data_IF_595880698773
#
_entry.id   IF_595880698773
#
_cell.length_a   1.000
_cell.length_b   1.000
_cell.length_c   1.000
_cell.angle_alpha   90.00
_cell.angle_beta   90.00
_cell.angle_gamma   90.00
#
_symmetry.space_group_name_H-M   'P 1'
#
loop_
_entity.id
_entity.type
_entity.pdbx_description
1 polymer ?
#
# COMPACT_ATOMS: atom_id res chain seq x y z
N UNK A 1 -14.40 3.19 10.35
CA UNK A 1 -15.26 2.02 10.62
C UNK A 1 -14.11 1.35 11.88
N UNK A 2 -14.52 1.13 12.97
CA UNK A 2 -13.98 0.44 13.97
C UNK A 2 -15.11 -1.17 14.93
N UNK A 3 -14.27 -1.91 14.71
CA UNK A 3 -14.95 -3.07 14.89
C UNK A 3 -15.11 -3.22 16.92
N UNK A 4 -13.81 -2.40 17.30
CA UNK A 4 -13.41 -2.68 18.70
C UNK A 4 -14.68 -1.78 19.37
N UNK A 5 -15.12 -0.51 18.76
CA UNK A 5 -15.97 1.02 19.54
C UNK A 5 -17.38 0.88 18.64
N UNK A 6 -17.34 0.14 17.69
CA UNK A 6 -18.65 -0.05 17.12
C UNK A 6 -18.90 1.75 16.63
N UNK A 7 -17.50 2.14 15.69
CA UNK A 7 -17.68 3.45 14.88
C UNK A 7 -17.82 2.86 13.43
N UNK A 8 -19.24 3.18 12.96
CA UNK A 8 -19.82 2.40 11.30
C UNK A 8 -20.07 1.25 11.42
N UNK A 9 -20.03 0.53 12.22
CA UNK A 9 -20.05 -1.23 12.46
C UNK A 9 -20.83 -1.44 13.63
N UNK A 10 -20.54 -3.15 14.20
CA UNK A 10 -21.41 -3.95 15.29
C UNK A 10 -19.43 -3.43 16.37
N UNK A 11 -19.85 -3.25 17.61
CA UNK A 11 -18.88 -3.36 18.51
C UNK A 11 -18.63 -4.80 18.78
N UNK A 12 -17.86 -5.30 17.99
CA UNK A 12 -17.32 -7.01 17.77
C UNK A 12 -16.68 -7.18 17.08
N UNK A 13 -15.38 -7.97 17.50
CA UNK A 13 -14.71 -8.81 16.73
C UNK A 13 -15.33 -9.38 15.14
N UNK A 14 -14.71 -9.17 14.02
CA UNK A 14 -14.58 -10.04 12.96
C UNK A 14 -14.54 -11.69 12.59
N UNK A 15 -15.38 -11.99 12.79
CA UNK A 15 -15.19 -13.78 13.02
C UNK A 15 -14.68 -14.22 11.75
N UNK A 16 -13.55 -15.29 11.96
CA UNK A 16 -13.02 -16.00 10.80
C UNK A 16 -14.20 -16.50 10.24
N UNK A 17 -13.57 -16.67 8.64
CA UNK A 17 -14.60 -17.03 8.16
C UNK A 17 -15.65 -15.65 7.33
N UNK A 18 -16.16 -15.00 8.71
CA UNK A 18 -16.89 -14.05 7.65
C UNK A 18 -16.04 -12.56 6.76
N UNK A 19 -17.71 -12.46 6.34
CA UNK A 19 -17.27 -11.05 5.67
C UNK A 19 -18.01 -9.60 5.79
N UNK A 20 -17.31 -8.50 6.55
CA UNK A 20 -18.16 -7.52 6.63
C UNK A 20 -18.18 -7.18 5.16
N UNK A 21 -19.54 -6.22 5.54
CA UNK A 21 -20.12 -5.47 3.95
C UNK A 21 -19.70 -3.52 4.71
N UNK A 22 -19.37 -2.87 3.74
CA UNK A 22 -19.07 -1.76 4.12
C UNK A 22 -19.02 -0.42 3.33
N UNK A 23 -20.11 0.18 3.55
CA UNK A 23 -20.26 1.36 2.56
C UNK A 23 -20.06 2.82 2.95
N UNK A 24 -18.77 3.26 2.52
CA UNK A 24 -18.15 4.30 2.50
C UNK A 24 -19.14 5.56 2.42
N UNK A 25 -18.73 7.08 2.84
CA UNK A 25 -19.20 7.87 3.03
C UNK A 25 -18.50 8.61 1.66
N UNK A 26 -19.13 8.57 0.56
CA UNK A 26 -17.95 8.94 -0.45
C UNK A 26 -18.76 9.78 -1.65
N UNK A 27 -18.56 10.36 -2.52
CA UNK A 27 -19.29 11.84 -3.27
C UNK A 27 -19.96 10.42 -4.36
N UNK A 28 -20.80 10.40 -4.89
CA UNK A 28 -22.40 9.57 -5.76
C UNK A 28 -21.11 9.91 -7.35
N UNK A 29 -21.21 8.50 -7.97
CA UNK A 29 -20.25 8.17 -9.31
C UNK A 29 -18.51 7.59 -8.72
N UNK A 30 -18.31 7.83 -7.41
CA UNK A 30 -16.72 7.33 -6.81
C UNK A 30 -16.97 5.44 -7.63
N UNK A 31 -16.37 5.06 -8.15
CA UNK A 31 -15.83 4.00 -8.46
C UNK A 31 -15.19 2.76 -8.20
N UNK A 32 -13.99 3.39 -7.29
CA UNK A 32 -13.26 2.76 -6.13
C UNK A 32 -12.72 3.71 -5.10
N UNK A 33 -12.03 2.94 -3.91
CA UNK A 33 -11.70 4.39 -2.40
C UNK A 33 -10.14 3.30 -1.83
N UNK A 34 -9.44 4.50 -2.07
CA UNK A 34 -8.27 4.08 -1.07
C UNK A 34 -8.46 3.82 0.28
N UNK A 35 -8.11 3.07 1.12
CA UNK A 35 -8.49 2.52 2.36
C UNK A 35 -7.20 1.84 2.91
N UNK A 36 -6.97 2.42 4.13
CA UNK A 36 -5.90 1.78 4.98
C UNK A 36 -7.17 0.66 6.07
N UNK A 37 -6.57 -0.67 6.25
CA UNK A 37 -6.74 -2.00 6.96
C UNK A 37 -5.87 -2.23 8.16
N UNK A 38 -6.66 -1.95 9.38
CA UNK A 38 -5.33 -2.53 10.72
C UNK A 38 -6.07 -3.59 10.99
N UNK A 39 -5.81 -4.79 11.45
CA UNK A 39 -6.17 -5.69 12.22
C UNK A 39 -5.44 -5.93 13.20
N UNK A 40 -6.32 -5.80 14.71
CA UNK A 40 -6.19 -6.15 15.77
C UNK A 40 -6.73 -6.87 16.60
N UNK A 41 -5.45 -7.54 17.35
CA UNK A 41 -5.67 -8.86 17.93
C UNK A 41 -6.35 -10.73 17.67
N UNK A 42 -5.78 -10.73 16.53
CA UNK A 42 -6.01 -11.61 15.59
C UNK A 42 -5.92 -12.77 16.65
N UNK A 43 -6.49 -13.93 16.20
CA UNK A 43 -6.78 -15.06 17.33
C UNK A 43 -5.49 -16.25 16.72
N UNK A 44 -5.53 -15.90 15.49
CA UNK A 44 -4.67 -16.84 15.20
C UNK A 44 -3.51 -15.96 13.47
N UNK A 45 -2.65 -16.73 13.08
CA UNK A 45 -2.06 -15.92 11.98
C UNK A 45 -2.81 -15.85 10.82
N UNK A 46 -3.25 -15.37 9.96
CA UNK A 46 -4.23 -15.21 8.52
C UNK A 46 -4.25 -13.98 7.98
N UNK A 47 -5.08 -13.94 7.24
CA UNK A 47 -5.02 -12.57 6.36
C UNK A 47 -6.23 -12.06 6.15
N UNK A 48 -6.57 -10.58 5.80
CA UNK A 48 -7.56 -9.75 5.36
C UNK A 48 -7.34 -9.48 4.18
N UNK A 49 -8.77 -9.73 3.37
CA UNK A 49 -8.98 -9.50 1.55
C UNK A 49 -9.97 -8.56 1.19
N UNK A 50 -9.59 -7.04 0.93
CA UNK A 50 -10.39 -6.44 0.68
C UNK A 50 -10.90 -6.38 -0.78
N UNK A 51 -12.61 -6.18 -1.29
CA UNK A 51 -12.92 -6.53 -2.60
C UNK A 51 -14.45 -5.93 -3.11
N UNK A 52 -14.42 -5.86 -3.63
CA UNK A 52 -15.84 -5.32 -4.27
C UNK A 52 -16.93 -6.29 -3.54
N UNK A 53 -18.51 -5.80 -2.84
CA UNK A 53 -19.42 -6.89 -2.92
C UNK A 53 -19.75 -7.01 -4.10
N UNK A 54 -20.25 -7.99 -3.85
CA UNK A 54 -21.24 -9.27 -4.97
C UNK A 54 -20.56 -9.52 -6.33
N UNK A 55 -19.09 -9.93 -6.39
CA UNK A 55 -18.37 -10.60 -6.81
C UNK A 55 -17.87 -11.64 -6.05
N UNK A 56 -17.38 -12.88 -6.38
CA UNK A 56 -16.56 -13.74 -5.96
C UNK A 56 -15.62 -13.14 -5.44
N UNK A 57 -15.01 -13.61 -3.92
CA UNK A 57 -14.10 -13.12 -2.99
C UNK A 57 -12.63 -13.40 -3.79
N UNK A 58 -11.95 -12.67 -4.25
CA UNK A 58 -10.59 -13.03 -5.40
C UNK A 58 -9.62 -13.51 -4.02
N UNK A 59 -8.38 -13.87 -4.63
CA UNK A 59 -7.47 -14.50 -3.56
C UNK A 59 -6.39 -13.71 -3.05
N UNK A 60 -6.41 -12.09 -2.99
CA UNK A 60 -5.59 -10.86 -3.02
C UNK A 60 -5.80 -10.94 -1.42
N UNK A 61 -4.81 -10.37 -0.90
CA UNK A 61 -4.70 -10.09 0.71
C UNK A 61 -4.16 -8.68 0.91
N UNK A 62 -5.09 -7.94 1.39
CA UNK A 62 -4.69 -6.85 1.85
C UNK A 62 -3.85 -6.73 2.97
N UNK A 63 -4.36 -7.57 4.23
CA UNK A 63 -2.82 -7.58 5.13
C UNK A 63 -2.80 -8.65 5.94
N UNK A 64 -1.70 -9.14 6.18
CA UNK A 64 -1.24 -10.34 6.92
C UNK A 64 -0.87 -10.37 8.34
N UNK A 65 -2.55 -11.25 8.54
CA UNK A 65 -2.44 -10.62 10.24
C UNK A 65 -1.73 -11.88 10.95
N UNK A 66 -1.40 -11.13 12.10
CA UNK A 66 -0.38 -12.25 12.99
C UNK A 66 -0.46 -12.04 14.61
N UNK A 67 -0.40 -13.01 14.87
CA UNK A 67 -1.30 -12.61 16.51
C UNK A 67 0.36 -11.93 17.53
N UNK A 68 -0.28 -11.28 18.23
CA UNK A 68 0.44 -10.77 19.55
C UNK A 68 1.01 -9.25 18.09
N UNK A 69 0.36 -8.96 17.16
CA UNK A 69 1.15 -8.02 16.56
C UNK A 69 -0.72 -7.05 15.99
N UNK A 70 -0.50 -5.45 16.09
CA UNK A 70 -0.97 -4.73 15.04
C UNK A 70 -0.49 -4.47 13.82
N UNK A 71 -1.38 -5.17 12.67
CA UNK A 71 -0.45 -4.75 10.80
C UNK A 71 -1.60 -4.50 10.12
N UNK A 72 -0.85 -3.29 9.83
CA UNK A 72 -1.75 -2.18 8.72
C UNK A 72 -1.00 -2.79 7.19
N UNK A 73 -2.11 -2.51 6.53
CA UNK A 73 -2.12 -2.54 5.01
C UNK A 73 -2.88 -1.89 4.15
N UNK A 74 -2.60 -1.38 3.29
CA UNK A 74 -3.63 -0.87 2.39
C UNK A 74 -3.74 -1.22 1.38
N UNK A 75 -5.56 -0.84 0.90
CA UNK A 75 -5.52 -1.34 -0.77
C UNK A 75 -6.79 0.34 -1.71
N UNK A 76 -6.06 -0.17 -3.11
CA UNK A 76 -7.42 0.67 -3.72
C UNK A 76 -7.98 -0.44 -3.72
N UNK A 77 -9.67 -0.50 -3.34
CA UNK A 77 -11.00 -1.62 -3.92
C UNK A 77 -12.13 -0.94 -4.35
N UNK A 78 -11.98 -1.50 -6.16
CA UNK A 78 -13.37 -0.99 -6.39
C UNK A 78 -14.98 -0.99 -5.76
N UNK A 79 -15.59 -0.36 -6.10
CA UNK A 79 -16.56 -0.06 -5.12
C UNK A 79 -17.97 -1.42 -6.40
N UNK A 80 -18.61 -2.30 -5.39
CA UNK A 80 -19.21 -3.08 -6.08
C UNK A 80 -20.92 -2.44 -5.78
N UNK A 81 -22.07 -3.18 -6.28
CA UNK A 81 -23.44 -3.19 -5.98
C UNK A 81 -23.69 -2.52 -4.92
N UNK A 82 -24.15 -0.99 -4.88
CA UNK A 82 -25.27 -0.41 -3.98
C UNK A 82 -23.51 0.95 -3.36
N UNK A 83 -22.37 0.83 -4.13
CA UNK A 83 -21.52 1.66 -3.58
C UNK A 83 -20.99 0.84 -2.53
N UNK A 84 -20.84 -0.25 -2.28
CA UNK A 84 -20.38 -0.86 -1.31
C UNK A 84 -18.65 -1.65 -1.52
N UNK A 85 -17.54 -1.93 -0.94
CA UNK A 85 -16.85 -3.08 -0.50
C UNK A 85 -16.60 -3.86 0.75
N UNK A 86 -16.62 -4.77 0.34
CA UNK A 86 -17.28 -6.15 1.76
C UNK A 86 -15.13 -6.24 1.69
N UNK A 87 -15.03 -6.53 3.40
CA UNK A 87 -13.93 -7.57 3.52
C UNK A 87 -13.81 -8.64 4.56
N UNK A 88 -13.17 -9.34 3.93
CA UNK A 88 -13.36 -10.74 4.53
C UNK A 88 -12.19 -11.29 5.72
N UNK A 89 -11.97 -11.84 6.66
CA UNK A 89 -11.33 -12.51 7.38
C UNK A 89 -11.13 -13.71 7.63
N UNK A 90 -9.96 -14.36 7.22
CA UNK A 90 -9.55 -15.31 7.42
C UNK A 90 -9.74 -16.37 8.94
N UNK A 91 -9.72 -15.26 9.49
CA UNK A 91 -8.93 -15.35 11.27
C UNK A 91 -10.07 -14.37 12.12
N UNK A 92 -10.70 -14.90 13.09
CA UNK A 92 -10.87 -13.82 14.40
C UNK A 92 -10.35 -12.91 14.65
N UNK A 93 -10.47 -11.43 14.46
CA UNK A 93 -9.90 -10.18 14.73
C UNK A 93 -10.62 -8.78 14.78
N UNK A 94 -10.48 -8.45 15.54
CA UNK A 94 -10.64 -6.63 15.32
C UNK A 94 -10.12 -6.19 13.98
N UNK A 95 -10.87 -5.23 13.36
CA UNK A 95 -10.70 -4.44 12.18
C UNK A 95 -10.95 -2.93 12.74
N UNK A 96 -10.31 -2.20 11.89
CA UNK A 96 -10.02 -0.50 12.07
C UNK A 96 -9.95 -0.14 10.38
N UNK A 97 -10.87 0.00 9.81
CA UNK A 97 -10.74 0.56 8.21
C UNK A 97 -11.11 2.37 7.81
N UNK A 98 -9.72 3.24 7.93
CA UNK A 98 -9.83 4.51 7.36
C UNK A 98 -9.63 4.64 6.03
N UNK A 99 -10.74 5.52 5.61
CA UNK A 99 -11.16 6.00 4.13
C UNK A 99 -9.91 6.91 4.13
N UNK A 100 -8.51 6.83 3.05
CA UNK A 100 -7.88 7.75 2.61
C UNK A 100 -8.03 8.44 1.16
N UNK A 101 -9.01 8.10 0.33
CA UNK A 101 -9.77 8.71 -0.80
C UNK A 101 -10.45 7.89 -1.77
N UNK A 102 -11.05 8.69 -2.55
CA UNK A 102 -11.82 7.95 -3.50
C UNK A 102 -11.77 8.32 -5.02
N UNK A 103 -12.02 6.95 -5.69
CA UNK A 103 -11.74 7.67 -7.59
C UNK A 103 -13.00 7.62 -8.16
N UNK A 104 -13.04 8.79 -9.06
CA UNK A 104 -14.54 8.67 -9.31
C UNK A 104 -13.68 8.59 -10.97
N UNK A 105 -14.75 8.74 -12.54
CA UNK A 105 -14.50 8.84 -13.57
C UNK A 105 -14.50 10.70 -13.67
N UNK A 106 -13.17 11.27 -14.60
CA UNK A 106 -13.03 12.42 -14.85
C UNK A 106 -12.92 13.39 -13.63
N UNK A 107 -12.42 12.85 -12.52
CA UNK A 107 -12.37 13.68 -11.25
C UNK A 107 -11.52 14.81 -11.78
N UNK A 108 -11.80 15.99 -10.95
CA UNK A 108 -10.84 16.93 -11.10
C UNK A 108 -9.31 17.07 -10.75
N UNK A 109 -9.68 16.17 -9.41
CA UNK A 109 -7.70 15.64 -9.26
C UNK A 109 -7.14 14.43 -9.76
N UNK A 110 -7.08 14.04 -10.86
CA UNK A 110 -6.55 12.83 -10.99
C UNK A 110 -5.08 12.35 -10.21
N UNK A 111 -4.36 11.30 -10.81
CA UNK A 111 -3.07 10.26 -10.66
C UNK A 111 -1.92 10.88 -11.74
N UNK A 112 -1.11 11.31 -10.93
CA UNK A 112 -0.07 11.61 -11.77
C UNK A 112 1.64 10.40 -11.24
N UNK A 113 1.48 9.18 -12.12
CA UNK A 113 2.02 8.24 -11.41
C UNK A 113 4.02 9.04 -11.95
N UNK A 114 4.81 8.57 -11.05
CA UNK A 114 6.24 8.82 -11.24
C UNK A 114 7.32 7.89 -10.94
N UNK A 115 8.19 7.76 -11.39
CA UNK A 115 9.41 6.79 -11.00
C UNK A 115 10.00 7.06 -9.78
N UNK A 116 9.54 5.88 -8.65
CA UNK A 116 9.42 6.60 -7.06
C UNK A 116 10.84 7.35 -6.53
N UNK A 117 10.59 8.09 -5.89
CA UNK A 117 11.61 9.15 -5.10
C UNK A 117 11.87 9.09 -3.45
N UNK A 118 12.78 9.02 -2.74
CA UNK A 118 13.54 9.19 -1.61
C UNK A 118 13.33 10.49 -1.52
N UNK A 119 12.23 10.92 -0.21
CA UNK A 119 11.99 12.20 -0.04
C UNK A 119 12.61 12.73 1.27
N UNK A 120 12.82 11.19 2.11
CA UNK A 120 13.30 11.50 3.40
C UNK A 120 13.81 10.15 3.83
N UNK A 121 15.18 10.31 4.44
CA UNK A 121 15.90 9.19 5.07
C UNK A 121 16.24 9.88 6.15
N UNK A 122 15.73 9.25 7.18
CA UNK A 122 17.28 8.89 8.71
C UNK A 122 18.01 7.94 8.30
N UNK A 123 18.22 6.74 7.84
CA UNK A 123 19.23 6.37 8.02
C UNK A 123 20.65 6.24 7.67
N UNK A 124 21.01 7.36 6.27
CA UNK A 124 22.48 7.79 6.15
C UNK A 124 22.56 8.69 7.43
N UNK A 125 22.36 9.14 8.22
CA UNK A 125 22.74 9.55 9.67
C UNK A 125 23.50 8.78 10.38
N UNK A 126 22.83 7.57 10.90
CA UNK A 126 22.56 6.77 11.80
C UNK A 126 21.85 6.90 12.48
N UNK A 127 21.06 8.24 12.62
CA UNK A 127 20.47 8.70 13.86
C UNK A 127 18.55 8.33 13.88
N UNK A 128 18.27 7.60 14.99
CA UNK A 128 17.10 7.62 15.11
C UNK A 128 16.24 8.32 15.22
N UNK A 129 15.03 8.84 14.80
CA UNK A 129 13.98 9.64 15.17
C UNK A 129 13.19 9.26 16.91
N UNK A 130 13.42 10.51 17.59
CA UNK A 130 13.13 10.23 18.97
C UNK A 130 11.73 9.78 19.10
N UNK A 131 11.00 9.47 19.83
CA UNK A 131 9.27 9.47 20.07
C UNK A 131 8.72 10.90 20.04
N UNK A 132 7.78 10.75 19.17
CA UNK A 132 6.65 12.15 19.38
C UNK A 132 7.34 12.66 18.05
N UNK A 133 8.45 12.75 17.32
CA UNK A 133 9.01 13.73 16.16
C UNK A 133 7.90 13.24 15.46
N UNK A 134 8.02 14.89 14.69
CA UNK A 134 7.08 14.89 13.77
C UNK A 134 8.01 15.67 12.24
N UNK A 135 7.91 14.73 11.25
CA UNK A 135 8.77 15.23 10.17
C UNK A 135 7.94 15.69 9.15
N UNK A 136 8.25 17.10 8.35
CA UNK A 136 7.75 17.47 7.06
C UNK A 136 8.53 17.35 6.32
N UNK A 137 7.69 16.42 5.15
CA UNK A 137 8.69 15.46 4.08
C UNK A 137 7.85 16.45 2.83
N UNK A 138 8.80 17.01 1.89
CA UNK A 138 8.09 18.00 0.99
C UNK A 138 7.82 17.18 -0.63
N UNK A 139 6.72 17.42 -1.10
CA UNK A 139 6.45 16.26 -1.88
C UNK A 139 5.83 17.19 -3.12
N UNK A 140 5.80 18.54 -3.27
CA UNK A 140 6.22 19.38 -4.22
C UNK A 140 7.29 19.58 -4.41
N UNK A 141 7.68 19.84 -5.79
CA UNK A 141 8.38 20.81 -6.50
C UNK A 141 9.79 19.43 -5.88
N UNK A 142 10.66 19.50 -6.85
CA UNK A 142 12.45 18.36 -6.44
C UNK A 142 12.03 17.28 -7.67
N UNK A 143 11.90 17.45 -9.17
CA UNK A 143 10.97 16.45 -9.69
C UNK A 143 9.92 14.75 -9.48
N UNK A 144 9.17 15.53 -8.31
CA UNK A 144 8.33 14.56 -7.88
C UNK A 144 7.22 14.85 -8.20
N UNK A 145 6.25 16.01 -6.92
CA UNK A 145 4.87 16.53 -7.30
C UNK A 145 4.91 17.64 -8.04
N UNK A 146 3.72 18.04 -8.78
CA UNK A 146 3.67 18.76 -9.26
C UNK A 146 3.47 20.71 -8.11
N UNK A 147 2.98 21.73 -8.55
CA UNK A 147 2.81 22.67 -7.74
C UNK A 147 1.11 23.12 -7.16
N UNK A 148 0.54 22.54 -8.02
CA UNK A 148 -0.67 22.16 -8.23
C UNK A 148 -1.26 20.99 -7.27
N UNK A 149 -0.50 20.25 -7.33
CA UNK A 149 -0.50 18.54 -6.29
C UNK A 149 -1.59 18.87 -5.35
N UNK A 150 -2.42 18.31 -4.86
CA UNK A 150 -3.41 18.26 -3.93
C UNK A 150 -2.96 17.02 -3.15
N UNK A 151 -2.88 15.83 -3.57
CA UNK A 151 -2.28 14.71 -2.33
C UNK A 151 -1.08 14.28 -3.09
N UNK A 152 -0.30 13.10 -2.27
CA UNK A 152 0.52 12.51 -2.22
C UNK A 152 0.28 11.14 -1.97
N UNK A 153 0.61 10.09 -3.76
CA UNK A 153 0.72 8.49 -3.00
C UNK A 153 2.40 8.88 -2.37
N UNK A 154 2.31 7.84 -0.90
CA UNK A 154 3.60 7.87 -0.96
C UNK A 154 3.52 6.25 -0.09
N UNK A 155 5.05 6.05 0.41
CA UNK A 155 5.38 4.47 0.76
C UNK A 155 5.95 5.10 2.16
N UNK A 156 5.61 4.69 2.99
CA UNK A 156 6.25 4.93 4.43
C UNK A 156 6.93 3.55 4.84
N UNK A 157 8.23 4.06 5.51
CA UNK A 157 9.21 2.86 6.23
C UNK A 157 9.35 3.29 7.28
N UNK A 158 8.27 2.22 8.46
CA UNK A 158 9.23 2.16 9.74
C UNK A 158 10.39 1.30 10.11
N UNK A 159 11.47 1.73 10.81
CA UNK A 159 12.52 0.93 10.68
C UNK A 159 13.12 0.63 11.82
N UNK A 160 14.19 -0.25 12.17
CA UNK A 160 14.66 -0.51 13.43
C UNK A 160 14.05 -0.45 14.77
N UNK A 161 12.24 -0.07 14.83
CA UNK A 161 11.71 1.03 16.11
C UNK A 161 12.84 0.24 17.30
N UNK A 162 12.93 0.78 18.21
CA UNK A 162 13.29 0.11 19.40
C UNK A 162 12.07 -0.53 20.23
N UNK A 163 10.86 0.00 20.30
CA UNK A 163 9.93 -0.55 21.05
C UNK A 163 8.83 -0.80 19.54
N UNK A 164 7.74 -1.38 20.11
CA UNK A 164 6.53 -1.05 19.79
C UNK A 164 5.95 0.06 19.44
N UNK A 165 5.65 0.30 18.29
CA UNK A 165 4.69 1.63 17.72
C UNK A 165 4.36 1.96 16.71
N UNK A 166 3.83 2.98 16.16
CA UNK A 166 3.16 3.16 14.43
C UNK A 166 3.96 4.35 14.25
N UNK A 167 3.18 4.77 13.10
CA UNK A 167 3.64 6.22 12.09
C UNK A 167 1.80 6.57 11.91
N UNK A 168 2.03 7.71 11.95
CA UNK A 168 0.56 8.19 11.12
C UNK A 168 0.93 9.74 10.56
N UNK A 169 0.65 9.47 9.09
CA UNK A 169 0.82 10.67 8.19
C UNK A 169 -0.39 11.39 7.74
N UNK A 170 -0.38 12.53 7.82
CA UNK A 170 -1.31 13.72 7.71
C UNK A 170 -1.20 15.05 6.76
N UNK A 171 -1.55 15.78 6.43
CA UNK A 171 -1.85 17.07 5.87
C UNK A 171 -1.05 18.03 7.02
N UNK A 172 -0.19 18.77 6.78
CA UNK A 172 0.27 19.65 8.09
C UNK A 172 -0.07 20.72 8.73
N UNK A 173 -1.35 20.96 7.75
CA UNK A 173 -2.27 22.27 8.13
C UNK A 173 -3.19 21.78 8.53
N UNK A 174 -3.75 20.80 8.54
CA UNK A 174 -4.98 20.15 9.18
C UNK A 174 -4.59 19.41 10.94
N UNK A 175 -5.17 19.07 11.73
CA UNK A 175 -5.25 18.77 13.07
C UNK A 175 -4.47 16.70 12.55
N UNK A 176 -3.59 16.56 13.53
CA UNK A 176 -3.35 15.23 13.52
C UNK A 176 -4.63 14.22 13.46
N UNK A 177 -4.54 13.14 12.83
CA UNK A 177 -5.78 12.40 13.23
C UNK A 177 -5.33 11.12 14.15
N UNK A 178 -5.87 10.36 14.52
CA UNK A 178 -5.72 8.97 15.24
C UNK A 178 -5.33 7.99 14.60
N UNK A 179 -5.64 7.60 13.80
CA UNK A 179 -5.50 7.04 12.71
C UNK A 179 -3.83 6.72 12.38
N UNK A 180 -3.24 5.14 12.45
CA UNK A 180 -2.26 4.69 12.47
C UNK A 180 -1.88 4.25 10.42
N UNK A 181 -1.08 5.51 9.83
CA UNK A 181 -0.45 4.41 8.69
C UNK A 181 0.24 3.46 8.46
N UNK A 182 1.24 3.22 9.57
CA UNK A 182 1.69 1.95 9.62
C UNK A 182 2.04 1.31 11.30
N UNK A 183 1.90 0.29 11.36
CA UNK A 183 2.22 -0.29 12.68
C UNK A 183 3.73 -1.48 12.73
N UNK A 184 4.78 -0.84 13.81
CA UNK A 184 6.10 -1.72 13.87
C UNK A 184 5.89 -2.10 15.03
N UNK A 185 6.56 -3.18 15.00
CA UNK A 185 7.55 -4.05 16.48
C UNK A 185 8.38 -3.51 16.48
N UNK A 186 9.35 -3.83 17.90
CA UNK A 186 10.42 -3.48 18.40
C UNK A 186 11.15 -4.63 17.57
N UNK A 187 12.74 -4.08 17.23
CA UNK A 187 13.64 -4.99 16.70
C UNK A 187 12.89 -5.46 15.00
N UNK A 188 12.09 -4.46 14.72
CA UNK A 188 11.35 -4.60 13.54
C UNK A 188 11.34 -3.40 12.24
N UNK A 189 11.19 -4.28 10.98
CA UNK A 189 10.95 -2.84 9.82
C UNK A 189 9.79 -2.95 8.73
N UNK A 190 8.97 -2.05 8.78
CA UNK A 190 7.47 -2.52 7.79
C UNK A 190 8.15 -1.17 6.97
N UNK A 191 6.85 -1.57 6.00
CA UNK A 191 6.19 -0.21 4.93
C UNK A 191 5.02 -0.61 4.87
N UNK A 192 4.37 0.42 4.44
CA UNK A 192 2.92 0.81 4.03
C UNK A 192 2.81 1.85 3.13
N UNK A 193 2.08 1.37 1.84
CA UNK A 193 1.83 2.87 0.84
C UNK A 193 0.27 3.72 1.19
N UNK A 194 0.42 4.85 1.38
CA UNK A 194 -0.38 5.97 1.83
C UNK A 194 -0.92 6.70 0.77
N UNK A 195 -2.36 6.95 0.63
CA UNK A 195 -2.52 8.65 0.02
C UNK A 195 -2.86 9.09 1.09
N UNK A 196 -2.27 10.38 0.73
CA UNK A 196 -2.23 11.51 1.79
C UNK A 196 -2.68 12.63 1.56
N UNK A 197 -3.77 14.03 1.88
CA UNK A 197 -3.68 15.20 1.55
C UNK A 197 -2.57 15.90 1.55
N UNK A 198 -2.16 16.48 1.09
CA UNK A 198 -1.54 17.66 0.95
C UNK A 198 -2.29 19.45 1.24
N UNK A 199 -1.61 19.81 1.88
CA UNK A 199 -1.57 21.56 2.33
C UNK A 199 -1.22 22.58 1.17
N UNK A 200 -1.45 23.84 1.43
CA UNK A 200 -0.68 24.68 0.85
C UNK A 200 0.93 24.82 0.31
N UNK A 201 1.44 24.09 0.94
CA UNK A 201 3.13 23.86 1.63
C UNK A 201 3.05 23.05 0.49
N UNK A 202 2.18 21.96 0.16
CA UNK A 202 2.83 20.84 -0.28
C UNK A 202 4.02 19.98 0.29
N UNK A 203 3.37 19.75 1.60
CA UNK A 203 4.18 18.76 2.47
C UNK A 203 2.84 17.64 3.34
N UNK A 204 3.97 16.74 3.60
CA UNK A 204 3.00 15.82 4.66
C UNK A 204 3.71 15.40 5.67
N UNK A 205 2.91 16.06 6.91
CA UNK A 205 3.78 15.57 8.23
C UNK A 205 3.41 14.30 8.53
N UNK A 206 4.30 14.06 9.30
CA UNK A 206 4.73 12.22 9.78
C UNK A 206 5.12 12.08 11.28
N UNK A 207 4.60 11.37 11.55
CA UNK A 207 4.50 11.34 13.19
C UNK A 207 5.70 10.08 13.48
N UNK A 208 6.22 9.80 14.35
CA UNK A 208 6.51 8.54 14.97
C UNK A 208 6.11 7.99 16.34
N UNK A 209 5.90 7.40 16.52
CA UNK A 209 5.39 7.12 18.14
C UNK A 209 6.42 6.55 19.26
N UNK A 210 7.44 5.79 18.35
CA UNK A 210 8.84 5.26 19.38
C UNK A 210 9.79 5.89 18.50
N UNK A 211 10.94 5.38 18.72
CA UNK A 211 12.28 5.72 18.39
C UNK A 211 12.73 4.86 17.20
N UNK A 212 12.65 5.47 16.18
CA UNK A 212 12.77 4.35 14.98
C UNK A 212 13.57 5.15 13.45
N UNK A 213 14.18 4.28 13.00
CA UNK A 213 14.25 5.11 11.86
C UNK A 213 13.07 5.40 10.73
N UNK A 214 13.11 6.68 10.20
CA UNK A 214 12.10 6.85 9.21
C UNK A 214 12.22 6.74 7.83
N UNK A 215 11.59 6.21 6.59
CA UNK A 215 11.71 7.15 5.48
C UNK A 215 11.02 7.11 4.27
N UNK A 216 10.86 8.03 3.47
CA UNK A 216 9.43 8.35 2.84
C UNK A 216 9.99 8.33 1.60
N UNK A 217 9.14 7.23 0.80
CA UNK A 217 9.19 7.81 -0.73
C UNK A 217 7.81 8.08 -1.80
N UNK A 218 8.27 9.00 -2.57
CA UNK A 218 7.09 9.35 -3.01
C UNK A 218 6.60 8.52 -4.42
N UNK A 219 5.76 7.79 -4.69
CA UNK A 219 5.31 7.19 -5.71
C UNK A 219 4.57 8.32 -7.20
N UNK A 220 3.77 8.92 -6.77
CA UNK A 220 2.95 9.72 -7.41
C UNK A 220 2.20 10.98 -6.69
N UNK A 221 1.29 11.58 -7.37
CA UNK A 221 0.63 12.84 -6.72
C UNK A 221 -0.15 12.96 -7.43
N UNK A 222 -1.45 13.38 -6.79
CA UNK A 222 -3.18 13.75 -7.21
C UNK A 222 -3.02 14.85 -7.56
N UNK A 223 -3.73 15.57 -8.48
CA UNK A 223 -3.87 17.31 -8.66
C UNK A 223 -4.54 17.48 -10.13
N UNK A 224 -4.73 18.84 -10.46
CA UNK A 224 -5.75 19.24 -11.65
C UNK A 224 -4.92 18.86 -13.06
N UNK A 225 -3.49 19.51 -12.55
CA UNK A 225 -2.36 19.09 -14.34
C UNK A 225 -2.14 17.47 -14.22
N UNK A 226 -2.52 16.77 -13.32
CA UNK A 226 -2.24 14.79 -13.23
C UNK A 226 -3.14 14.61 -14.18
N UNK A 227 -2.55 13.50 -15.19
CA UNK A 227 -2.81 12.77 -16.69
C UNK A 227 -3.52 11.65 -16.97
N UNK A 228 -3.64 11.16 -15.33
CA UNK A 228 -4.14 10.07 -15.70
C UNK A 228 -5.50 9.22 -14.57
N UNK A 229 -6.48 8.61 -15.22
CA UNK A 229 -7.33 8.59 -14.28
C UNK A 229 -7.44 6.85 -13.66
N UNK A 230 -8.27 6.33 -12.70
CA UNK A 230 -8.00 5.41 -12.22
C UNK A 230 -9.06 3.88 -12.45
N UNK A 231 -8.78 3.44 -13.26
CA UNK A 231 -9.45 2.21 -13.94
C UNK A 231 -9.35 0.60 -13.08
N UNK A 232 -10.27 0.49 -12.47
CA UNK A 232 -10.87 -0.42 -10.99
C UNK A 232 -10.66 -1.66 -12.60
N UNK A 233 -10.43 -3.21 -11.56
CA UNK A 233 -10.41 -3.87 -12.18
C UNK A 233 -11.11 -4.76 -11.06
N UNK A 234 -11.78 -6.43 -11.55
CA UNK A 234 -11.79 -7.32 -10.93
C UNK A 234 -10.67 -7.92 -10.25
N UNK A 235 -10.03 -7.97 -8.98
CA UNK A 235 -9.04 -8.65 -8.84
C UNK A 235 -8.56 -9.71 -9.40
N UNK A 236 -7.35 -9.64 -9.99
CA UNK A 236 -6.72 -10.87 -10.44
C UNK A 236 -5.32 -11.26 -10.16
N UNK A 237 -5.16 -12.39 -10.31
CA UNK A 237 -3.74 -13.00 -9.89
C UNK A 237 -2.76 -12.49 -10.96
N UNK A 238 -1.70 -11.66 -10.90
CA UNK A 238 -0.56 -11.69 -11.94
C UNK A 238 0.73 -12.37 -11.71
N UNK A 239 0.76 -12.86 -10.40
CA UNK A 239 2.00 -13.95 -10.36
C UNK A 239 1.88 -14.61 -9.32
N UNK A 240 2.04 -15.43 -9.30
CA UNK A 240 2.36 -16.09 -8.08
C UNK A 240 3.32 -17.40 -8.16
N UNK A 241 4.98 -17.20 -7.66
CA UNK A 241 6.34 -17.98 -7.32
C UNK A 241 6.19 -18.78 -6.99
N UNK A 242 4.66 -19.59 -5.95
CA UNK A 242 4.77 -20.77 -5.78
C UNK A 242 4.12 -21.62 -6.64
N UNK A 243 3.38 -21.15 -7.35
CA UNK A 243 3.09 -21.96 -8.53
C UNK A 243 3.47 -21.76 -10.09
N UNK A 244 5.11 -21.30 -9.92
CA UNK A 244 5.57 -20.51 -10.77
C UNK A 244 4.81 -19.88 -12.01
N UNK A 245 3.52 -19.34 -11.76
CA UNK A 245 3.06 -18.31 -12.35
C UNK A 245 3.19 -17.42 -12.74
N UNK A 246 3.59 -16.50 -13.45
CA UNK A 246 4.56 -14.92 -13.94
C UNK A 246 5.72 -15.17 -13.66
N UNK A 247 6.48 -16.00 -13.14
CA UNK A 247 7.86 -15.40 -12.78
C UNK A 247 8.02 -17.48 -12.35
N UNK A 248 9.05 -17.87 -12.90
CA UNK A 248 9.51 -19.47 -13.40
C UNK A 248 10.08 -19.69 -11.36
N UNK A 249 9.28 -19.21 -10.24
CA UNK A 249 9.77 -20.22 -9.16
C UNK A 249 10.29 -18.91 -8.00
N UNK A 250 10.67 -19.17 -6.55
CA UNK A 250 11.12 -18.21 -5.63
C UNK A 250 12.27 -17.47 -6.31
N UNK A 251 11.90 -16.09 -5.54
CA UNK A 251 13.68 -14.99 -5.83
C UNK A 251 14.41 -15.72 -4.89
N UNK A 252 15.28 -15.97 -5.70
CA UNK A 252 16.90 -16.18 -5.04
C UNK A 252 17.33 -14.49 -4.47
N UNK A 253 18.30 -14.66 -3.46
CA UNK A 253 18.81 -13.05 -2.77
C UNK A 253 19.18 -12.08 -3.92
N UNK A 254 18.84 -11.23 -4.10
CA UNK A 254 19.84 -10.23 -4.97
C UNK A 254 19.69 -10.14 -6.56
N UNK A 255 18.16 -11.43 -6.45
CA UNK A 255 17.52 -11.31 -8.12
C UNK A 255 16.56 -10.34 -8.63
N UNK A 256 16.80 -10.07 -9.72
CA UNK A 256 15.78 -8.93 -10.38
C UNK A 256 15.16 -9.67 -11.33
N UNK A 257 13.82 -9.42 -11.82
CA UNK A 257 13.05 -10.28 -12.66
C UNK A 257 12.06 -9.40 -13.24
N UNK A 258 12.22 -9.70 -14.95
CA UNK A 258 10.98 -8.17 -15.72
C UNK A 258 10.07 -9.39 -15.70
N UNK A 259 8.52 -8.97 -15.64
CA UNK A 259 7.42 -9.55 -15.85
C UNK A 259 6.39 -8.48 -16.78
N UNK A 260 5.97 -8.67 -17.40
CA UNK A 260 5.00 -8.41 -18.47
C UNK A 260 3.44 -7.92 -17.46
N UNK A 261 3.04 -7.09 -17.68
CA UNK A 261 1.97 -6.70 -16.89
C UNK A 261 1.08 -5.54 -17.65
N UNK A 262 1.15 -4.86 -18.76
CA UNK A 262 -0.21 -4.20 -19.83
C UNK A 262 -0.36 -5.32 -20.47
N UNK A 263 -1.47 -5.40 -21.27
CA UNK A 263 -2.07 -6.55 -22.31
C UNK A 263 -2.43 -7.81 -21.05
N UNK A 264 -1.89 -7.89 -19.62
CA UNK A 264 -1.99 -9.53 -19.34
C UNK A 264 -3.66 -9.38 -18.60
N UNK A 265 -4.37 -10.21 -18.35
CA UNK A 265 -5.63 -10.52 -17.72
C UNK A 265 -6.60 -9.27 -18.36
N UNK A 266 -7.28 -8.36 -17.78
CA UNK A 266 -8.41 -7.73 -17.49
C UNK A 266 -7.29 -6.03 -18.44
N UNK A 267 -5.74 -5.96 -18.63
CA UNK A 267 -5.36 -4.95 -18.64
C UNK A 267 -5.07 -4.49 -20.38
N UNK A 268 -5.25 -3.67 -20.25
CA UNK A 268 -5.16 -2.80 -21.71
C UNK A 268 -3.75 -2.87 -22.03
N UNK A 269 -3.48 -2.64 -23.57
CA UNK A 269 -2.13 -3.21 -23.93
C UNK A 269 -0.96 -2.10 -23.52
N UNK A 270 0.36 -2.33 -23.75
CA UNK A 270 1.41 -0.79 -23.65
C UNK A 270 1.16 0.11 -24.43
N UNK A 271 1.53 1.36 -23.64
CA UNK A 271 0.70 2.38 -24.38
C UNK A 271 -0.17 3.68 -23.75
N UNK A 272 -1.47 2.31 -23.31
CA UNK A 272 -2.17 2.88 -22.57
C UNK A 272 -1.92 2.85 -20.81
N UNK A 273 -1.31 1.94 -20.15
CA UNK A 273 -1.44 1.66 -18.68
C UNK A 273 0.42 2.53 -18.74
N UNK A 274 -0.15 3.54 -17.77
CA UNK A 274 0.88 4.30 -17.20
C UNK A 274 1.31 3.68 -16.10
N UNK A 275 0.34 3.39 -15.01
CA UNK A 275 0.84 2.77 -13.61
C UNK A 275 -0.33 1.44 -13.56
N UNK A 276 0.12 0.91 -12.46
CA UNK A 276 -0.92 -0.24 -12.12
C UNK A 276 -0.74 -0.02 -10.14
N UNK A 277 -2.01 -0.67 -9.85
CA UNK A 277 -2.18 -1.06 -8.62
C UNK A 277 -2.26 -1.99 -8.30
N UNK A 278 -1.15 -2.98 -7.50
CA UNK A 278 -1.05 -3.95 -7.37
C UNK A 278 -0.98 -4.50 -5.81
N UNK A 279 -1.27 -4.99 -5.21
CA UNK A 279 -0.90 -6.10 -3.93
C UNK A 279 0.56 -6.98 -4.10
N UNK A 280 1.76 -6.68 -3.28
CA UNK A 280 2.50 -7.61 -3.30
C UNK A 280 2.92 -8.08 -2.35
N UNK A 281 2.40 -9.53 -2.08
CA UNK A 281 2.74 -10.10 -0.74
C UNK A 281 3.97 -11.03 -1.23
N UNK A 282 5.10 -10.77 0.05
CA UNK A 282 6.41 -11.80 0.46
C UNK A 282 5.59 -12.82 1.11
N UNK A 283 5.68 -14.09 0.53
CA UNK A 283 5.17 -15.33 0.92
C UNK A 283 7.00 -16.29 1.66
N UNK A 284 6.77 -16.96 2.81
CA UNK A 284 8.00 -17.64 3.18
C UNK A 284 9.40 -16.81 2.96
N UNK A 285 9.38 -15.59 3.91
CA UNK A 285 10.81 -14.92 3.35
C UNK A 285 11.99 -16.06 4.42
N UNK A 286 12.89 -16.33 3.47
CA UNK A 286 14.40 -17.02 3.65
C UNK A 286 15.17 -16.09 5.01
N UNK A 287 15.07 -14.40 4.70
CA UNK A 287 15.55 -13.72 5.57
C UNK A 287 15.00 -12.57 5.92
N UNK A 288 15.23 -11.57 6.79
CA UNK A 288 14.52 -9.88 6.98
C UNK A 288 15.53 -9.38 5.29
N UNK A 289 14.51 -8.42 4.59
CA UNK A 289 14.78 -7.95 3.54
C UNK A 289 13.67 -7.00 2.97
N UNK A 290 13.76 -6.77 1.78
CA UNK A 290 13.24 -5.59 0.75
C UNK A 290 12.26 -6.58 -0.43
N UNK A 291 11.43 -5.50 -1.19
CA UNK A 291 11.13 -5.95 -2.33
C UNK A 291 11.31 -4.60 -2.84
N UNK A 292 11.50 -4.46 -4.28
CA UNK A 292 11.26 -3.30 -5.14
C UNK A 292 10.97 -3.55 -6.36
N UNK A 293 9.79 -2.75 -6.81
CA UNK A 293 9.21 -3.01 -7.90
C UNK A 293 9.39 -1.67 -8.89
N UNK A 294 10.27 -1.40 -9.97
CA UNK A 294 10.12 -0.43 -10.90
C UNK A 294 10.24 -0.66 -12.26
N UNK A 295 10.26 0.43 -13.25
CA UNK A 295 10.06 0.29 -14.65
C UNK A 295 11.02 -0.12 -15.73
N UNK A 296 12.11 -0.94 -14.88
CA UNK A 296 13.22 -1.63 -15.54
C UNK A 296 14.23 -1.04 -15.55
N UNK A 297 14.42 -0.01 -14.55
CA UNK A 297 15.87 0.85 -14.41
C UNK A 297 17.34 0.49 -14.18
N UNK A 298 17.94 0.78 -14.92
CA UNK A 298 19.20 0.54 -15.08
C UNK A 298 19.75 1.45 -14.10
N UNK A 299 20.80 1.87 -12.64
CA UNK A 299 20.57 0.25 -12.31
C UNK A 299 19.53 0.78 -11.64
N UNK A 300 19.42 -0.59 -10.39
CA UNK A 300 18.15 -1.25 -9.85
C UNK A 300 17.87 0.37 -8.79
N UNK A 301 16.80 1.34 -8.57
CA UNK A 301 16.62 2.26 -7.78
C UNK A 301 17.21 1.25 -6.00
N UNK A 302 17.67 2.33 -5.53
CA UNK A 302 18.27 2.03 -4.23
C UNK A 302 16.82 2.46 -2.93
N UNK A 303 15.48 1.72 -3.51
CA UNK A 303 14.20 2.22 -2.81
C UNK A 303 13.86 0.70 -2.41
N UNK A 304 12.48 0.82 -1.64
CA UNK A 304 12.25 -0.64 -1.09
C UNK A 304 10.67 -0.43 -1.33
N UNK A 305 9.95 -1.01 -1.33
CA UNK A 305 8.33 -0.64 -1.64
C UNK A 305 7.77 -1.80 -0.78
N UNK A 306 8.36 -3.00 -0.26
CA UNK A 306 7.79 -4.23 0.70
C UNK A 306 9.04 -3.98 1.17
N UNK A 307 9.08 -4.45 2.56
CA UNK A 307 10.24 -5.07 3.74
C UNK A 307 9.13 -6.01 4.29
N UNK A 308 10.59 -6.88 4.84
CA UNK A 308 9.49 -8.34 5.80
C UNK A 308 10.56 -8.89 6.33
N UNK A 309 10.24 -10.06 7.22
CA UNK A 309 11.11 -10.69 7.96
C UNK A 309 11.07 -12.16 7.60
N UNK A 310 12.41 -12.75 7.94
CA UNK A 310 12.37 -14.12 8.16
C UNK A 310 11.32 -14.69 8.43
N UNK A 311 10.62 -15.81 7.55
CA UNK A 311 9.09 -16.46 8.11
C UNK A 311 8.20 -15.75 8.25
N UNK A 312 7.94 -14.47 7.77
CA UNK A 312 6.74 -13.45 8.49
C UNK A 312 5.90 -13.28 6.88
N UNK A 313 4.94 -13.78 6.99
CA UNK A 313 4.09 -13.41 5.35
C UNK A 313 4.02 -11.77 5.89
N UNK A 314 4.27 -10.69 4.39
CA UNK A 314 3.91 -9.07 4.47
C UNK A 314 3.43 -8.66 3.58
N UNK A 315 2.32 -8.05 3.02
CA UNK A 315 1.44 -7.90 1.88
C UNK A 315 1.76 -6.20 1.90
N UNK A 316 1.74 -5.50 0.81
CA UNK A 316 1.82 -4.05 0.26
C UNK A 316 1.23 -3.64 -0.31
N UNK A 317 0.32 -2.49 -0.85
CA UNK A 317 -0.24 -2.05 -2.04
C UNK A 317 1.16 -1.33 -2.42
N UNK A 318 1.31 -1.20 -4.05
CA UNK A 318 2.17 -0.96 -4.63
C UNK A 318 1.48 -0.20 -6.10
N UNK A 319 1.76 0.95 -5.97
CA UNK A 319 1.78 2.04 -6.95
C UNK A 319 3.17 2.25 -7.83
N UNK A 320 3.33 1.24 -9.13
CA UNK A 320 4.35 1.35 -9.82
C UNK A 320 4.29 1.76 -11.09
N UNK A 321 5.14 2.67 -11.89
CA UNK A 321 5.25 2.84 -13.54
C UNK A 321 4.92 2.00 -14.16
N UNK A 322 5.38 1.57 -15.54
CA UNK A 322 5.82 0.76 -16.33
C UNK A 322 6.54 1.32 -17.56
N UNK A 323 7.39 0.53 -17.79
CA UNK A 323 8.38 0.86 -18.65
C UNK A 323 6.99 1.02 -20.43
N UNK A 324 7.94 1.90 -21.40
CA UNK A 324 7.08 2.09 -22.33
C UNK A 324 6.42 0.75 -23.34
N UNK A 325 7.17 -0.06 -22.90
CA UNK A 325 6.59 -1.38 -23.19
C UNK A 325 5.52 -2.78 -22.33
N UNK A 326 5.29 -1.98 -21.06
CA UNK A 326 4.32 -2.41 -19.96
C UNK A 326 4.74 -3.19 -19.36
N UNK A 327 5.79 -3.70 -19.09
CA UNK A 327 6.73 -4.37 -17.83
C UNK A 327 6.93 -3.48 -16.52
N UNK A 328 7.39 -4.19 -15.90
CA UNK A 328 7.85 -4.19 -14.61
C UNK A 328 9.05 -4.80 -14.41
N UNK A 329 10.24 -4.66 -13.26
CA UNK A 329 11.24 -5.29 -12.81
C UNK A 329 11.17 -5.79 -11.55
N UNK A 330 10.81 -6.68 -11.09
CA UNK A 330 10.83 -6.56 -9.56
C UNK A 330 12.10 -7.44 -8.66
N UNK A 331 12.73 -6.27 -8.01
CA UNK A 331 14.00 -6.70 -7.23
C UNK A 331 13.83 -7.46 -5.74
N UNK A 332 14.82 -8.84 -5.52
CA UNK A 332 14.37 -8.47 -3.77
C UNK A 332 15.87 -8.66 -3.29
N UNK A 333 15.71 -8.70 -1.93
CA UNK A 333 17.30 -8.89 -1.25
C UNK A 333 17.64 -9.85 -0.66
N UNK A 334 17.06 -10.74 -0.71
CA UNK A 334 16.89 -11.85 -0.19
C UNK A 334 15.79 -12.90 -0.45
N UNK A 335 16.22 -14.81 -0.51
CA UNK A 335 14.92 -15.75 -0.85
C UNK A 335 13.50 -15.16 -0.94
N UNK A 336 12.39 -15.50 -0.75
CA UNK A 336 11.44 -15.20 -0.67
C UNK A 336 10.31 -15.78 -1.96
N UNK A 337 8.91 -16.17 -1.90
CA UNK A 337 8.30 -16.04 -2.72
C UNK A 337 7.27 -14.78 -2.68
N UNK A 338 6.93 -14.42 -4.10
CA UNK A 338 5.89 -13.12 -4.10
C UNK A 338 4.34 -14.09 -4.76
N UNK A 339 3.96 -13.17 -4.37
CA UNK A 339 2.46 -13.05 -4.67
C UNK A 339 1.98 -11.73 -5.19
N UNK A 340 1.41 -11.23 -6.69
CA UNK A 340 1.34 -9.92 -7.30
C UNK A 340 -0.41 -10.69 -7.82
N UNK A 341 -1.12 -9.74 -6.77
CA UNK A 341 -2.78 -9.06 -7.44
C UNK A 341 -2.88 -7.85 -7.71
N UNK A 342 -3.34 -7.41 -9.01
CA UNK A 342 -3.65 -6.45 -9.45
C UNK A 342 -5.20 -5.84 -9.24
N UNK A 343 -5.80 -4.93 -8.41
CA UNK A 343 -6.66 -4.33 -8.33
C UNK A 343 -7.37 -3.43 -9.18
N UNK A 344 -6.50 -2.34 -9.66
CA UNK A 344 -6.56 -1.68 -10.87
C UNK A 344 -5.16 -0.69 -11.84
N UNK A 345 -5.77 -0.11 -12.71
CA UNK A 345 -4.34 0.44 -13.49
C UNK A 345 -4.65 1.89 -13.77
N UNK A 346 -3.83 2.26 -13.90
CA UNK A 346 -3.92 4.01 -14.06
C UNK A 346 -3.44 4.56 -15.22
N UNK A 347 -4.32 5.30 -16.17
CA UNK A 347 -3.85 5.69 -17.79
C UNK A 347 -4.91 6.95 -17.81
#
# INVERSE_FOLDING_TARGET
>A
MDTRDGTGTAARPLAGGCTLTIVPDVPAGTTAVSVNVVTVDPVAQGYVTVFPCGVPRPFTSAVQSQVGRIVSGSAIVPLGAGGAFCLFSNVTTEVVVDLNGSFAPAASARYEPIVTQRRFDTRPSGRRLDAGSVVRVQTRGFGGGAPDSTAASVTIHAMDAAVSGFVTAWPCDNERPWASSANVMGGSSVSNSVDVAVGPTGEVCVLVSAPMHLAVDLNGWYGPSATTDYYAVTPYRLADTREQFGFPGAFARNTNRPIAVAGTGPLPGPGTVRAVAAQFTAVDPSASGWVTVHPCTAPVPQLSMLRHQTRTNVAVLVNSVLTGDGRWCVATSSGTHLVVDVSGWFG
#
